data_IF_883596879965
#
_entry.id   IF_883596879965
#
_cell.length_a   1.000
_cell.length_b   1.000
_cell.length_c   1.000
_cell.angle_alpha   90.00
_cell.angle_beta   90.00
_cell.angle_gamma   90.00
#
_symmetry.space_group_name_H-M   'P 1'
#
loop_
_entity.id
_entity.type
_entity.pdbx_description
1 polymer ?
#
# COMPACT_ATOMS: atom_id res chain seq x y z
N UNK A 1 18.86 -4.80 -1.29
CA UNK A 1 17.50 -4.27 -0.91
C UNK A 1 16.25 -5.23 -1.51
N UNK A 2 16.19 -5.99 -2.66
CA UNK A 2 15.28 -6.53 -2.96
C UNK A 2 15.73 -7.87 -2.65
N UNK A 3 16.75 -8.60 -2.24
CA UNK A 3 16.91 -9.53 -0.68
C UNK A 3 16.34 -9.52 0.56
N UNK A 4 16.71 -8.11 1.09
CA UNK A 4 15.97 -8.08 2.03
C UNK A 4 14.54 -7.73 2.32
N UNK A 5 13.77 -7.11 1.11
CA UNK A 5 12.32 -7.44 1.20
C UNK A 5 11.75 -8.92 0.58
N UNK A 6 12.55 -9.99 -0.15
CA UNK A 6 12.49 -10.98 -0.03
C UNK A 6 12.36 -11.45 1.47
N UNK A 7 12.89 -11.46 1.78
CA UNK A 7 13.37 -12.63 3.29
C UNK A 7 12.53 -12.31 4.59
N UNK A 8 12.51 -10.16 4.37
CA UNK A 8 11.54 -10.13 5.92
C UNK A 8 10.45 -9.98 5.11
N UNK A 9 9.74 -9.49 4.10
CA UNK A 9 8.31 -9.26 3.68
C UNK A 9 7.75 -10.17 2.67
N UNK A 10 8.63 -11.29 2.23
CA UNK A 10 8.30 -12.31 0.87
C UNK A 10 7.71 -11.88 -0.26
N UNK A 11 8.76 -10.76 -0.27
CA UNK A 11 8.91 -9.95 -1.56
C UNK A 11 9.61 -10.55 -2.63
N UNK A 12 8.52 -10.86 -4.09
CA UNK A 12 8.75 -11.26 -5.08
C UNK A 12 9.22 -9.65 -5.79
N UNK A 13 10.73 -9.61 -5.83
CA UNK A 13 11.58 -8.33 -6.17
C UNK A 13 12.67 -9.21 -7.07
N UNK A 14 12.72 -8.67 -8.79
CA UNK A 14 13.78 -8.81 -9.38
C UNK A 14 14.44 -7.10 -9.26
N UNK A 15 15.84 -6.65 -9.37
CA UNK A 15 16.32 -5.42 -8.99
C UNK A 15 15.56 -4.37 -10.16
N UNK A 16 15.17 -4.67 -11.16
CA UNK A 16 14.21 -3.98 -12.14
C UNK A 16 12.89 -3.17 -11.33
N UNK A 17 12.48 -3.94 -10.71
CA UNK A 17 11.05 -3.97 -10.17
C UNK A 17 11.72 -2.73 -9.40
N UNK A 18 12.57 -2.42 -8.48
CA UNK A 18 12.96 -1.65 -7.36
C UNK A 18 13.11 -0.16 -7.69
N UNK A 19 12.45 1.01 -7.29
CA UNK A 19 12.63 2.12 -7.30
C UNK A 19 13.10 2.96 -6.39
N UNK A 20 13.94 3.54 -5.74
CA UNK A 20 14.64 4.32 -5.02
C UNK A 20 14.23 5.86 -5.08
N UNK A 21 13.56 6.06 -3.98
CA UNK A 21 13.38 7.40 -3.69
C UNK A 21 13.24 8.10 -2.52
N UNK A 22 13.31 9.56 -2.43
CA UNK A 22 13.60 9.99 -0.90
C UNK A 22 12.88 10.11 0.04
N UNK A 23 11.23 9.04 0.12
CA UNK A 23 10.20 9.12 1.02
C UNK A 23 9.02 8.70 0.03
N UNK A 24 7.99 8.53 1.13
CA UNK A 24 6.31 8.26 0.82
C UNK A 24 6.08 9.40 -0.07
N UNK A 25 6.46 10.66 0.50
CA UNK A 25 5.58 11.84 -0.35
C UNK A 25 6.34 11.36 -2.07
N UNK A 26 7.61 11.56 -2.52
CA UNK A 26 7.85 10.72 -3.94
C UNK A 26 7.55 9.81 -4.10
N UNK A 27 7.09 8.76 -3.39
CA UNK A 27 6.66 7.22 -4.21
C UNK A 27 5.10 7.78 -4.53
N UNK A 28 4.88 8.19 -3.61
CA UNK A 28 3.13 8.44 -3.73
C UNK A 28 2.88 9.15 -5.45
N UNK A 29 3.82 10.44 -5.14
CA UNK A 29 3.97 11.25 -6.39
C UNK A 29 4.18 11.05 -7.69
N UNK A 30 5.40 9.98 -7.74
CA UNK A 30 5.42 8.98 -9.08
C UNK A 30 4.60 8.13 -9.37
N UNK A 31 4.16 7.87 -8.07
CA UNK A 31 3.07 6.73 -8.81
C UNK A 31 1.80 7.15 -9.15
N UNK A 32 1.32 8.55 -8.23
CA UNK A 32 0.02 8.93 -8.53
C UNK A 32 0.11 9.70 -10.04
N UNK A 33 0.62 10.54 -10.51
CA UNK A 33 1.20 10.79 -11.63
C UNK A 33 1.51 9.99 -12.65
N UNK A 34 1.84 8.89 -12.64
CA UNK A 34 1.90 7.42 -13.47
C UNK A 34 0.24 7.21 -13.58
N UNK A 35 -0.29 6.47 -12.77
CA UNK A 35 -1.64 6.36 -12.83
C UNK A 35 -2.98 7.26 -13.12
N UNK A 36 -2.67 8.81 -13.39
CA UNK A 36 -3.52 9.73 -13.79
C UNK A 36 -3.35 9.96 -15.37
N UNK A 37 -1.60 9.50 -15.98
CA UNK A 37 -1.36 9.45 -17.43
C UNK A 37 -1.73 8.06 -18.23
N UNK A 38 -2.45 7.37 -17.32
CA UNK A 38 -3.19 6.02 -17.68
C UNK A 38 -4.40 6.11 -17.63
N UNK A 39 -5.32 7.55 -17.10
CA UNK A 39 -6.81 7.52 -17.18
C UNK A 39 -7.05 7.02 -15.74
N UNK A 40 -6.29 6.55 -14.51
CA UNK A 40 -6.46 6.81 -13.79
C UNK A 40 -6.95 8.01 -12.28
N UNK A 41 -8.11 8.05 -11.93
CA UNK A 41 -8.35 9.60 -11.67
C UNK A 41 -8.68 9.44 -10.48
N UNK A 42 -8.91 8.21 -9.57
CA UNK A 42 -9.34 7.88 -8.66
C UNK A 42 -9.31 7.01 -7.71
N UNK A 43 -8.70 6.96 -6.15
CA UNK A 43 -7.82 6.78 -5.35
C UNK A 43 -9.30 5.68 -3.89
N UNK A 44 -9.37 4.91 -3.63
CA UNK A 44 -9.78 4.56 -2.23
C UNK A 44 -8.63 4.73 -1.37
N UNK A 45 -9.02 4.96 0.14
CA UNK A 45 -8.64 4.79 0.81
C UNK A 45 -9.19 4.47 2.47
N UNK A 46 -8.33 4.09 3.48
CA UNK A 46 -8.84 3.81 4.65
C UNK A 46 -9.65 4.63 4.95
N UNK A 47 -10.65 4.34 6.18
CA UNK A 47 -11.19 5.94 6.87
C UNK A 47 -12.01 4.81 7.97
N UNK A 48 -11.28 4.83 9.14
CA UNK A 48 -10.20 6.20 9.41
C UNK A 48 -9.08 6.21 8.95
N UNK A 49 -8.28 7.29 8.44
CA UNK A 49 -6.74 7.10 7.72
C UNK A 49 -6.32 8.40 8.48
N UNK A 50 -4.78 8.17 8.28
CA UNK A 50 -4.25 9.96 8.00
C UNK A 50 -4.72 10.46 7.55
N UNK A 51 -5.07 11.48 7.42
CA UNK A 51 -5.47 13.42 6.69
C UNK A 51 -4.41 13.75 5.66
N UNK A 52 -3.32 13.92 6.10
CA UNK A 52 -1.90 14.03 5.32
C UNK A 52 -1.89 13.06 3.80
N UNK A 53 -2.75 11.99 4.10
CA UNK A 53 -2.40 11.10 2.69
C UNK A 53 -3.64 11.65 2.20
N UNK A 54 -4.77 11.33 2.55
CA UNK A 54 -5.58 11.71 1.84
C UNK A 54 -5.67 13.16 1.13
N UNK A 55 -4.81 14.20 1.30
CA UNK A 55 -4.49 15.36 1.44
C UNK A 55 -3.48 15.55 0.14
N UNK A 56 -2.84 14.88 0.49
CA UNK A 56 -1.65 14.56 -0.50
C UNK A 56 -2.44 14.10 -1.66
N UNK A 57 -3.08 12.85 -1.82
CA UNK A 57 -3.47 12.51 -3.17
C UNK A 57 -4.95 13.24 -3.67
N UNK A 58 -5.67 14.22 -3.39
CA UNK A 58 -6.43 15.32 -3.41
C UNK A 58 -5.23 16.46 -4.35
N UNK A 59 -4.38 16.46 -3.63
CA UNK A 59 -3.36 17.80 -4.34
C UNK A 59 -2.83 17.33 -5.80
N UNK A 60 -2.71 15.50 -5.61
CA UNK A 60 -2.18 15.19 -6.89
C UNK A 60 -3.39 15.20 -8.02
N UNK A 61 -4.34 15.37 -7.71
CA UNK A 61 -5.57 15.42 -8.50
C UNK A 61 -5.92 14.21 -8.54
N UNK A 62 -5.87 13.27 -7.70
CA UNK A 62 -6.79 12.44 -7.53
C UNK A 62 -8.25 12.45 -6.66
N UNK A 63 -9.48 11.90 -7.03
CA UNK A 63 -10.77 11.26 -6.39
C UNK A 63 -10.14 10.66 -5.37
N UNK A 64 -10.44 11.07 -3.98
CA UNK A 64 -10.43 10.30 -2.67
C UNK A 64 -11.72 9.43 -2.57
N UNK A 65 -11.41 8.39 -2.29
CA UNK A 65 -12.80 7.38 -1.82
C UNK A 65 -12.58 6.92 -0.83
N UNK A 66 -13.11 7.52 0.47
CA UNK A 66 -12.58 7.16 1.93
C UNK A 66 -13.75 5.84 1.63
N UNK A 67 -13.43 4.92 2.67
CA UNK A 67 -13.43 3.14 2.63
C UNK A 67 -13.68 2.69 4.11
N UNK A 68 -14.84 2.69 4.46
CA UNK A 68 -14.51 2.08 5.93
C UNK A 68 -13.58 0.80 6.70
N UNK A 69 -12.90 0.91 7.78
CA UNK A 69 -12.17 -0.53 8.27
C UNK A 69 -12.93 -0.65 9.45
N UNK A 70 -12.81 -2.12 9.71
CA UNK A 70 -13.34 -2.95 10.91
C UNK A 70 -12.67 -3.66 11.54
N UNK A 71 -13.27 -4.43 12.21
CA UNK A 71 -11.94 -5.50 13.14
C UNK A 71 -11.14 -6.42 12.09
N UNK A 72 -11.91 -6.54 10.94
CA UNK A 72 -11.02 -6.89 9.68
C UNK A 72 -9.98 -6.64 8.96
N UNK A 73 -10.08 -5.11 9.00
CA UNK A 73 -9.65 -4.13 8.34
C UNK A 73 -10.29 -3.57 7.22
N UNK A 74 -9.62 -3.23 6.48
CA UNK A 74 -10.73 -2.26 5.08
C UNK A 74 -11.88 -3.49 4.38
N UNK A 75 -12.88 -2.79 4.49
CA UNK A 75 -14.21 -3.44 3.46
C UNK A 75 -13.92 -3.41 2.15
N UNK A 76 -13.43 -4.80 1.55
CA UNK A 76 -13.16 -4.99 0.33
C UNK A 76 -14.86 -5.23 -0.56
N UNK A 77 -16.10 -5.30 -0.15
CA UNK A 77 -17.09 -5.33 -0.11
C UNK A 77 -17.42 -3.70 -0.31
N UNK A 78 -17.38 -2.71 0.30
CA UNK A 78 -17.52 -1.27 0.12
C UNK A 78 -16.26 -0.98 -1.34
N UNK A 79 -15.05 -1.31 -1.77
CA UNK A 79 -14.55 -1.47 -2.94
C UNK A 79 -15.13 -1.90 -3.72
N UNK A 80 -15.78 -3.02 -3.68
CA UNK A 80 -16.47 -3.25 -4.99
C UNK A 80 -17.74 -3.00 -5.54
N UNK A 81 -18.38 -2.15 -4.63
CA UNK A 81 -19.52 -1.22 -4.97
C UNK A 81 -19.26 0.18 -5.48
N UNK A 82 -17.83 0.51 -5.11
CA UNK A 82 -17.22 1.48 -6.16
C UNK A 82 -16.57 2.01 -7.38
N UNK A 83 -16.70 3.16 -7.42
CA UNK A 83 -15.87 3.08 -9.11
C UNK A 83 -14.58 3.37 -8.83
N UNK A 84 -13.87 2.80 -8.03
CA UNK A 84 -12.58 3.06 -8.24
C UNK A 84 -11.75 1.52 -8.54
N UNK A 85 -10.27 1.95 -9.24
CA UNK A 85 -9.54 0.42 -9.53
C UNK A 85 -8.42 0.74 -8.81
N UNK A 86 -8.31 1.64 -7.66
CA UNK A 86 -6.56 1.75 -7.15
C UNK A 86 -7.25 2.13 -5.51
N UNK A 87 -6.45 1.50 -4.83
CA UNK A 87 -6.82 1.18 -3.50
C UNK A 87 -5.32 1.94 -2.64
N UNK A 88 -5.14 2.48 -1.90
CA UNK A 88 -3.97 2.83 -0.28
C UNK A 88 -4.63 2.26 0.80
N UNK A 89 -3.46 1.25 0.65
CA UNK A 89 -4.20 0.68 2.33
C UNK A 89 -2.99 -0.08 3.72
N UNK A 90 -3.34 0.06 4.48
CA UNK A 90 -1.89 -0.23 5.67
C UNK A 90 -2.51 -2.03 6.31
N UNK A 91 -2.03 -2.73 5.50
CA UNK A 91 -2.13 -3.88 5.52
C UNK A 91 -1.71 -4.64 6.57
N UNK A 92 -1.03 -4.35 7.42
CA UNK A 92 0.35 -5.45 8.21
C UNK A 92 -0.13 -4.25 9.56
N UNK A 93 -0.71 -2.99 9.44
CA UNK A 93 -0.85 -2.09 10.71
C UNK A 93 -1.51 -1.29 10.22
N UNK A 94 -3.12 -1.13 10.31
CA UNK A 94 -3.73 -0.46 10.13
C UNK A 94 -3.81 1.22 10.92
N UNK A 95 -3.39 2.95 9.78
CA UNK A 95 -3.55 3.37 11.13
C UNK A 95 -4.63 3.92 10.65
N UNK A 96 -5.21 4.67 11.82
CA UNK A 96 -4.89 4.86 13.23
C UNK A 96 -5.36 3.31 14.56
N UNK A 97 -6.21 2.69 13.53
CA UNK A 97 -6.67 1.77 14.91
C UNK A 97 -6.08 0.71 15.31
N UNK A 98 -4.80 0.42 14.15
CA UNK A 98 -4.12 -1.14 14.74
C UNK A 98 -4.88 -2.33 13.78
N UNK A 99 -5.57 -2.58 13.47
CA UNK A 99 -6.26 -3.70 13.13
C UNK A 99 -5.01 -3.99 12.19
N UNK A 100 -4.98 -5.51 11.72
CA UNK A 100 -4.32 -5.92 10.48
C UNK A 100 -5.30 -6.65 9.56
N UNK A 101 -5.24 -6.48 8.23
CA UNK A 101 -5.99 -6.88 7.25
C UNK A 101 -6.24 -8.48 7.68
N UNK A 102 -7.39 -9.17 7.65
CA UNK A 102 -7.41 -10.73 7.87
C UNK A 102 -6.88 -11.55 6.55
N UNK A 103 -6.47 -12.44 6.43
CA UNK A 103 -6.16 -13.18 5.59
C UNK A 103 -7.35 -13.29 4.64
N UNK A 104 -8.49 -13.56 5.15
CA UNK A 104 -9.63 -13.95 3.87
C UNK A 104 -9.36 -12.16 3.13
N UNK A 105 -9.47 -11.34 3.75
CA UNK A 105 -9.64 -10.46 3.20
C UNK A 105 -8.12 -9.42 2.16
N UNK A 106 -7.00 -10.18 2.43
CA UNK A 106 -5.89 -10.05 1.86
C UNK A 106 -6.36 -10.77 0.45
N UNK A 107 -6.43 -11.81 0.42
CA UNK A 107 -7.19 -13.21 -0.69
C UNK A 107 -8.70 -12.52 -1.26
N UNK A 108 -9.68 -11.46 -0.96
CA UNK A 108 -10.80 -10.90 -1.50
C UNK A 108 -9.91 -9.72 -1.89
N UNK A 109 -9.27 -8.80 -1.12
CA UNK A 109 -8.60 -7.71 -1.90
C UNK A 109 -7.95 -7.93 -3.32
N UNK A 110 -6.96 -9.03 -3.70
CA UNK A 110 -6.38 -9.05 -4.31
C UNK A 110 -7.15 -9.78 -5.56
N UNK A 111 -8.22 -10.66 -5.11
CA UNK A 111 -9.20 -10.73 -6.23
C UNK A 111 -9.59 -9.91 -6.77
N UNK A 112 -10.43 -8.61 -5.77
CA UNK A 112 -10.97 -7.62 -6.65
C UNK A 112 -9.67 -6.67 -7.52
N UNK A 113 -8.98 -6.52 -6.94
CA UNK A 113 -7.89 -6.02 -7.67
C UNK A 113 -7.63 -6.41 -9.43
N UNK A 114 -7.91 -7.76 -9.15
CA UNK A 114 -7.67 -8.47 -10.63
C UNK A 114 -8.68 -8.22 -11.31
N UNK A 115 -10.13 -8.37 -10.58
CA UNK A 115 -11.27 -8.03 -11.63
C UNK A 115 -11.52 -6.79 -12.04
N UNK A 116 -10.88 -5.81 -11.43
CA UNK A 116 -11.30 -4.21 -11.51
C UNK A 116 -9.75 -4.09 -12.59
N UNK A 117 -8.96 -4.98 -12.97
CA UNK A 117 -7.41 -4.91 -13.59
C UNK A 117 -7.01 -3.73 -12.92
N UNK A 118 -6.79 -3.37 -11.59
CA UNK A 118 -6.20 -2.72 -11.06
C UNK A 118 -4.87 -2.46 -9.98
N UNK A 119 -4.80 -1.71 -9.22
CA UNK A 119 -3.40 -1.93 -8.04
C UNK A 119 -4.04 -1.70 -6.61
N UNK A 120 -3.35 -2.36 -5.91
CA UNK A 120 -3.65 -1.60 -4.28
C UNK A 120 -1.91 -1.52 -4.20
N UNK A 121 -1.94 -0.05 -3.58
CA UNK A 121 -0.49 0.31 -2.96
C UNK A 121 -0.22 -0.07 -1.19
N UNK A 122 0.61 -0.97 -1.31
CA UNK A 122 0.50 -1.29 0.54
C UNK A 122 1.22 -0.31 1.02
N UNK A 123 0.90 0.58 1.85
CA UNK A 123 1.96 1.26 2.61
C UNK A 123 1.85 0.83 3.46
N UNK A 124 3.45 0.49 3.94
CA UNK A 124 4.52 -0.81 4.66
C UNK A 124 5.47 0.14 5.78
N UNK A 125 4.65 1.10 6.38
CA UNK A 125 5.13 2.24 7.21
C UNK A 125 6.11 1.95 8.69
N UNK A 126 5.63 0.89 9.33
CA UNK A 126 6.50 0.37 10.46
C UNK A 126 6.65 -1.15 10.12
N UNK A 127 7.05 -1.85 9.25
CA UNK A 127 7.27 -2.88 8.85
C UNK A 127 8.89 -3.84 9.81
N UNK A 128 9.35 -2.34 10.53
CA UNK A 128 11.03 -2.47 11.03
C UNK A 128 10.33 -2.53 12.43
N UNK A 129 9.32 -2.04 13.18
CA UNK A 129 8.82 -2.25 15.05
C UNK A 129 8.34 -3.64 15.09
N UNK A 130 8.45 -4.80 14.78
CA UNK A 130 7.87 -5.64 14.85
C UNK A 130 8.48 -6.36 16.13
N UNK A 131 7.64 -6.89 17.25
CA UNK A 131 8.01 -7.20 18.82
C UNK A 131 7.41 -8.47 18.43
N UNK A 132 7.81 -9.50 17.60
CA UNK A 132 7.78 -11.07 18.64
C UNK A 132 6.77 -11.53 17.34
N UNK A 133 6.32 -11.19 16.13
CA UNK A 133 5.14 -12.20 15.47
C UNK A 133 5.70 -12.24 14.22
N UNK A 134 6.03 -13.26 13.67
CA UNK A 134 6.01 -14.00 12.51
C UNK A 134 5.74 -13.18 10.96
N UNK A 135 6.47 -12.72 10.00
CA UNK A 135 5.79 -11.95 8.70
C UNK A 135 5.00 -12.71 8.03
N UNK A 136 3.82 -11.55 8.39
CA UNK A 136 2.68 -11.61 7.10
C UNK A 136 3.03 -11.25 5.72
N UNK A 137 3.16 -11.81 4.89
CA UNK A 137 3.52 -11.85 3.82
C UNK A 137 3.19 -10.29 2.92
N UNK A 138 3.51 -9.73 2.28
CA UNK A 138 3.03 -8.44 1.70
C UNK A 138 2.03 -8.85 0.40
N UNK A 139 1.17 -7.65 0.53
CA UNK A 139 0.25 -8.30 -0.73
C UNK A 139 0.97 -8.29 -2.17
N UNK A 140 2.48 -7.68 -2.15
CA UNK A 140 3.20 -7.83 -3.47
C UNK A 140 3.89 -9.00 -3.06
N UNK A 141 4.43 -9.56 -2.48
CA UNK A 141 4.39 -11.00 -2.55
C UNK A 141 3.75 -12.24 -2.54
N UNK A 142 1.93 -11.85 -2.68
CA UNK A 142 0.76 -12.61 -2.73
C UNK A 142 0.62 -12.40 -4.69
N UNK A 143 0.79 -11.00 -4.87
CA UNK A 143 1.01 -10.79 -6.51
C UNK A 143 1.48 -9.61 -6.80
N UNK A 144 2.61 -9.94 -7.55
CA UNK A 144 3.52 -8.80 -8.03
C UNK A 144 3.21 -7.99 -8.88
N UNK A 145 2.05 -8.63 -9.82
CA UNK A 145 1.11 -7.42 -10.81
C UNK A 145 0.06 -6.56 -10.78
N UNK A 146 -0.60 -7.00 -9.28
CA UNK A 146 -1.14 -6.27 -8.89
C UNK A 146 -1.16 -5.19 -7.33
N UNK A 147 0.13 -5.22 -7.01
CA UNK A 147 0.51 -4.97 -5.81
C UNK A 147 1.84 -4.24 -5.83
N UNK A 148 1.67 -3.30 -5.63
CA UNK A 148 3.06 -2.32 -5.21
C UNK A 148 3.01 -1.93 -3.79
N UNK A 149 4.30 -2.39 -3.29
CA UNK A 149 4.56 -2.22 -2.16
C UNK A 149 5.40 -1.05 -1.67
N UNK A 150 5.06 -0.36 -0.78
CA UNK A 150 5.95 0.73 -0.47
C UNK A 150 6.40 0.83 1.18
N UNK A 151 8.04 0.92 1.16
CA UNK A 151 8.30 0.57 2.54
C UNK A 151 9.24 1.78 2.71
N UNK A 152 9.57 2.25 3.50
CA UNK A 152 10.85 2.71 3.91
C UNK A 152 12.19 1.63 4.44
N UNK A 153 13.29 2.24 4.24
CA UNK A 153 14.40 1.31 5.18
C UNK A 153 14.70 2.59 5.69
N UNK A 154 14.59 3.79 5.74
CA UNK A 154 15.13 5.21 6.54
C UNK A 154 15.53 5.01 7.88
N UNK A 155 14.82 3.72 8.65
CA UNK A 155 14.75 3.63 9.75
C UNK A 155 15.74 2.57 10.17
N UNK A 156 16.29 2.08 9.05
CA UNK A 156 16.70 0.71 9.73
C UNK A 156 18.18 0.66 9.08
N UNK A 157 18.61 1.85 7.92
CA UNK A 157 20.02 1.96 7.58
C UNK A 157 20.89 2.68 7.68
N UNK A 158 19.83 4.11 7.51
CA UNK A 158 20.74 5.22 7.97
C UNK A 158 19.76 6.55 8.24
N UNK A 159 19.20 6.92 9.50
CA UNK A 159 18.25 8.07 9.90
C UNK A 159 18.55 9.36 9.22
N UNK A 160 19.92 9.88 8.24
CA UNK A 160 20.52 10.72 7.54
C UNK A 160 20.12 11.09 6.33
N UNK A 161 19.81 9.80 5.26
CA UNK A 161 19.61 9.44 4.18
C UNK A 161 18.30 9.93 3.75
N UNK A 162 17.24 9.36 4.37
CA UNK A 162 15.82 9.87 3.58
C UNK A 162 15.47 8.52 2.50
N UNK A 163 16.58 7.78 2.02
CA UNK A 163 16.52 7.04 1.04
C UNK A 163 15.07 5.84 1.34
N UNK A 164 14.04 5.80 0.49
CA UNK A 164 13.02 4.52 0.26
C UNK A 164 12.91 4.05 -0.70
#
# INVERSE_FOLDING_TARGET
MATFLSRVRGAMTVPDAVVMVSGVVQALTLLIRTLLRNGVDSVAVEDPSKAIKRQLLARLGMRVINVPVDDGGLRVDALATSPVRVVLCTPAHQYPTGVALSSTRRENLLHWVRDVDGLVIEDDYDSEFRHGRAPLACLQGMDSSHAALMGSVSKTMAPALRLG
#
